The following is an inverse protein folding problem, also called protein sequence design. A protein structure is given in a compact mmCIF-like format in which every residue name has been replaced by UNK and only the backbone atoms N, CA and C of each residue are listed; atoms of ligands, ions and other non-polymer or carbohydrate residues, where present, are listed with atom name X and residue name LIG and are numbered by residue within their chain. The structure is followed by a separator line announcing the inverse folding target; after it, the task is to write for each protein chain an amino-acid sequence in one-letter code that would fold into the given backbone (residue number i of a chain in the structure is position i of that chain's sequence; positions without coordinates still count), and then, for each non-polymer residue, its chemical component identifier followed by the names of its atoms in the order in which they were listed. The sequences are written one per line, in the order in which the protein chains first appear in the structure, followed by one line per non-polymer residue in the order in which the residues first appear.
data_IF_022435900081
#
_entry.id   IF_022435900081
#
_cell.length_a   1.000
_cell.length_b   1.000
_cell.length_c   1.000
_cell.angle_alpha   90.00
_cell.angle_beta   90.00
_cell.angle_gamma   90.00
#
_symmetry.space_group_name_H-M   'P 1'
#
loop_
_entity.id
_entity.type
_entity.pdbx_description
1 polymer ?
#
# COMPACT_ATOMS: atom_id res chain seq x y z
N UNK A 1 45.29 21.68 -10.46
CA UNK A 1 45.10 21.19 -11.88
C UNK A 1 43.67 21.54 -11.76
N UNK A 2 43.43 22.18 -12.56
CA UNK A 2 42.32 22.80 -13.06
C UNK A 2 41.38 22.23 -14.26
N UNK A 3 40.49 21.89 -14.30
CA UNK A 3 39.67 21.70 -15.81
C UNK A 3 38.58 22.06 -15.57
N UNK A 4 37.87 23.35 -15.85
CA UNK A 4 36.56 23.36 -16.24
C UNK A 4 35.92 22.28 -17.69
N UNK A 5 34.42 22.57 -17.21
CA UNK A 5 33.97 22.21 -17.76
C UNK A 5 32.56 22.66 -18.38
N UNK A 6 32.77 23.24 -19.76
CA UNK A 6 32.17 24.26 -20.89
C UNK A 6 31.04 23.18 -21.47
N UNK A 7 30.24 23.89 -22.12
CA UNK A 7 29.18 23.74 -23.47
C UNK A 7 27.99 22.02 -23.11
N UNK A 8 27.22 22.34 -23.68
CA UNK A 8 26.24 23.24 -24.46
C UNK A 8 24.87 23.40 -24.87
N UNK A 9 24.79 24.10 -24.18
CA UNK A 9 23.06 24.57 -24.76
C UNK A 9 22.63 24.03 -25.87
N UNK A 10 22.05 23.03 -26.15
CA UNK A 10 21.28 22.65 -27.78
C UNK A 10 20.12 21.93 -27.88
N UNK A 11 18.85 22.47 -28.28
CA UNK A 11 18.43 22.13 -28.76
C UNK A 11 16.39 21.69 -28.94
N UNK A 12 15.87 22.20 -29.27
CA UNK A 12 14.32 22.29 -30.02
C UNK A 12 13.35 22.11 -28.86
N UNK A 13 12.52 22.64 -28.92
CA UNK A 13 10.90 22.86 -28.41
C UNK A 13 10.42 21.66 -29.15
N UNK A 14 10.01 20.75 -28.83
CA UNK A 14 9.26 20.16 -29.62
C UNK A 14 7.12 20.44 -29.08
N UNK A 15 6.98 20.86 -30.56
CA UNK A 15 5.38 21.30 -30.26
C UNK A 15 4.42 19.99 -30.45
N UNK A 16 3.82 19.39 -29.42
CA UNK A 16 3.53 17.98 -29.84
C UNK A 16 2.01 18.39 -29.61
N UNK A 17 1.17 18.62 -30.96
CA UNK A 17 -0.33 18.34 -31.06
C UNK A 17 -1.07 17.42 -30.50
N UNK A 18 -1.76 17.68 -29.27
CA UNK A 18 -2.48 16.41 -29.55
C UNK A 18 -3.60 16.67 -29.26
N UNK A 19 -4.35 15.68 -30.91
CA UNK A 19 -5.51 16.20 -31.32
C UNK A 19 -5.66 14.48 -30.23
N UNK A 20 -7.10 14.92 -29.40
CA UNK A 20 -7.94 14.15 -28.48
C UNK A 20 -9.33 14.12 -29.30
N UNK A 21 -9.32 12.88 -30.04
CA UNK A 21 -10.33 12.41 -30.28
C UNK A 21 -11.40 11.73 -29.63
N UNK A 22 -12.67 12.34 -29.29
CA UNK A 22 -13.14 11.83 -27.96
C UNK A 22 -13.80 10.47 -28.29
N UNK A 23 -13.44 9.91 -27.33
CA UNK A 23 -14.22 8.20 -27.31
C UNK A 23 -15.47 8.60 -26.84
N UNK A 24 -16.40 8.14 -26.91
CA UNK A 24 -17.71 7.47 -26.93
C UNK A 24 -17.92 6.77 -25.88
N UNK A 25 -18.19 6.74 -24.40
CA UNK A 25 -18.10 5.65 -24.22
C UNK A 25 -19.92 5.26 -23.74
N UNK A 26 -20.09 3.90 -24.44
CA UNK A 26 -21.16 3.49 -24.85
C UNK A 26 -21.41 2.57 -22.66
N UNK A 27 -22.66 3.34 -22.25
CA UNK A 27 -22.66 2.40 -20.86
C UNK A 27 -23.86 1.33 -21.32
N UNK A 28 -23.27 0.41 -20.67
CA UNK A 28 -24.14 -1.15 -20.67
C UNK A 28 -24.84 -1.12 -19.56
N UNK A 29 -26.28 -1.64 -19.12
CA UNK A 29 -26.91 -1.74 -18.07
C UNK A 29 -26.81 -2.87 -17.26
N UNK A 30 -26.58 -2.12 -15.98
CA UNK A 30 -26.64 -3.02 -14.97
C UNK A 30 -27.64 -4.07 -14.42
N UNK A 31 -26.94 -5.39 -14.56
CA UNK A 31 -27.94 -6.51 -14.17
C UNK A 31 -28.89 -6.64 -13.16
N UNK A 32 -29.32 -6.31 -12.59
CA UNK A 32 -30.33 -6.40 -10.64
C UNK A 32 -29.48 -8.00 -10.05
N UNK A 33 -28.50 -8.35 -9.73
CA UNK A 33 -28.78 -9.66 -9.18
C UNK A 33 -29.46 -9.88 -7.77
N UNK A 34 -30.23 -10.74 -8.01
CA UNK A 34 -31.22 -10.87 -6.96
C UNK A 34 -30.32 -11.84 -5.81
N UNK A 35 -30.31 -11.54 -4.74
CA UNK A 35 -29.14 -11.75 -3.85
C UNK A 35 -30.67 -13.17 -3.11
N UNK A 36 -30.44 -14.48 -3.14
CA UNK A 36 -31.22 -15.67 -2.33
C UNK A 36 -30.70 -15.62 -0.95
N UNK A 37 -31.26 -15.07 -0.08
CA UNK A 37 -30.55 -15.17 1.21
C UNK A 37 -31.32 -16.85 1.64
N UNK A 38 -30.45 -17.67 1.93
CA UNK A 38 -30.23 -18.94 2.80
C UNK A 38 -29.99 -18.58 3.95
N UNK A 39 -31.16 -19.10 4.64
CA UNK A 39 -31.65 -19.14 6.08
C UNK A 39 -30.81 -19.92 6.75
N UNK A 40 -29.38 -20.22 6.66
CA UNK A 40 -28.98 -21.51 7.62
C UNK A 40 -29.25 -21.54 8.92
N UNK A 41 -29.92 -22.63 9.57
CA UNK A 41 -30.34 -22.68 10.86
C UNK A 41 -29.31 -22.81 11.81
N UNK A 42 -28.56 -22.24 12.96
CA UNK A 42 -27.78 -21.99 14.08
C UNK A 42 -28.18 -23.28 15.05
N UNK A 43 -27.22 -24.11 15.09
CA UNK A 43 -26.88 -25.01 15.88
C UNK A 43 -26.33 -24.71 17.53
N UNK A 44 -26.96 -24.30 18.26
CA UNK A 44 -26.47 -24.15 19.43
C UNK A 44 -25.94 -25.24 20.27
N UNK A 45 -24.56 -25.64 20.38
CA UNK A 45 -24.51 -26.46 21.43
C UNK A 45 -24.10 -25.84 22.58
N UNK A 46 -24.97 -26.66 23.39
CA UNK A 46 -24.59 -26.26 24.99
C UNK A 46 -22.74 -26.35 25.72
N UNK A 47 -22.74 -24.92 26.05
CA UNK A 47 -21.65 -23.88 26.17
C UNK A 47 -21.29 -25.24 27.99
N UNK A 48 -20.34 -26.24 28.26
CA UNK A 48 -19.82 -26.15 29.14
C UNK A 48 -18.92 -25.60 30.34
N UNK A 49 -19.38 -24.58 31.07
CA UNK A 49 -18.96 -23.38 31.70
C UNK A 49 -17.77 -24.23 32.83
N UNK A 50 -16.42 -24.01 32.27
CA UNK A 50 -15.62 -24.08 32.86
C UNK A 50 -14.85 -22.99 33.79
N UNK A 51 -14.89 -22.93 34.52
CA UNK A 51 -14.45 -21.58 36.00
C UNK A 51 -12.68 -21.75 35.25
N UNK A 52 -12.29 -21.08 34.79
CA UNK A 52 -10.94 -20.58 34.44
C UNK A 52 -10.55 -19.40 35.82
N UNK A 53 -9.78 -19.69 36.69
CA UNK A 53 -9.70 -18.59 37.33
C UNK A 53 -8.38 -17.99 36.78
N UNK A 54 -8.35 -17.24 35.97
CA UNK A 54 -7.50 -16.22 35.28
C UNK A 54 -6.63 -15.38 36.40
N UNK A 55 -5.67 -16.03 37.12
CA UNK A 55 -4.73 -15.54 37.85
C UNK A 55 -3.93 -13.92 36.63
N UNK A 56 -4.51 -13.09 36.41
CA UNK A 56 -4.08 -12.19 35.29
C UNK A 56 -2.81 -11.37 35.72
N UNK A 57 -1.89 -12.12 35.66
CA UNK A 57 -0.45 -11.64 36.57
C UNK A 57 -0.39 -10.19 35.16
N UNK A 58 -0.39 -9.09 35.54
CA UNK A 58 -0.37 -7.74 34.99
C UNK A 58 1.18 -7.49 35.25
N UNK A 59 1.55 -7.96 33.58
CA UNK A 59 3.49 -7.77 33.57
C UNK A 59 3.34 -7.01 32.64
N UNK A 60 3.54 -5.72 32.62
CA UNK A 60 3.69 -4.33 32.46
C UNK A 60 4.24 -4.88 31.01
N UNK A 61 3.60 -4.47 29.62
CA UNK A 61 4.48 -5.08 28.75
C UNK A 61 5.49 -3.71 28.31
N UNK A 62 6.76 -4.14 28.13
CA UNK A 62 7.63 -2.91 27.43
C UNK A 62 6.92 -1.99 26.46
N UNK A 63 6.59 -0.85 26.93
CA UNK A 63 6.31 0.36 25.61
C UNK A 63 7.35 0.33 24.43
N UNK A 64 6.14 -0.35 23.59
CA UNK A 64 6.75 -1.05 22.31
C UNK A 64 7.05 0.57 21.68
N UNK A 65 8.61 1.11 21.91
CA UNK A 65 8.67 2.48 21.01
C UNK A 65 8.84 2.16 19.40
N UNK A 66 7.67 2.61 18.85
CA UNK A 66 7.78 2.53 17.53
C UNK A 66 7.13 1.07 16.93
N UNK A 67 5.55 1.44 16.26
CA UNK A 67 4.95 0.33 15.55
C UNK A 67 5.21 1.09 14.59
N UNK A 68 5.65 0.41 13.56
CA UNK A 68 5.50 0.34 11.70
C UNK A 68 4.16 -0.98 11.07
N UNK A 69 3.17 -0.04 10.64
CA UNK A 69 2.36 -1.36 10.43
C UNK A 69 2.48 -1.13 8.79
N UNK A 70 2.31 -2.02 7.88
CA UNK A 70 2.33 -1.85 6.48
C UNK A 70 1.08 -2.71 5.63
N UNK A 71 0.53 -2.28 4.66
CA UNK A 71 -0.99 -2.79 4.25
C UNK A 71 -0.55 -3.98 3.22
N UNK A 72 0.74 -4.04 2.79
CA UNK A 72 1.14 -5.10 2.20
C UNK A 72 1.39 -5.90 2.29
N UNK A 73 1.69 -6.83 3.47
CA UNK A 73 2.51 -7.56 4.03
C UNK A 73 1.53 -9.30 3.96
N UNK A 74 2.20 -10.22 3.49
CA UNK A 74 1.29 -11.18 2.68
C UNK A 74 2.32 -12.33 2.98
N UNK A 75 1.99 -13.74 3.25
CA UNK A 75 2.69 -15.17 3.30
C UNK A 75 3.84 -14.43 1.79
N UNK A 76 3.52 -14.14 0.87
CA UNK A 76 4.50 -13.95 -0.34
C UNK A 76 5.24 -12.67 -0.12
N UNK A 77 4.77 -11.68 0.30
CA UNK A 77 5.40 -10.03 0.65
C UNK A 77 5.99 -9.79 2.46
N UNK A 78 6.55 -10.82 3.12
CA UNK A 78 6.56 -10.51 4.33
C UNK A 78 7.02 -9.73 5.26
N UNK A 79 7.76 -8.81 4.26
CA UNK A 79 8.44 -7.19 4.37
C UNK A 79 7.41 -6.28 3.85
N UNK A 80 6.32 -6.48 3.46
CA UNK A 80 5.18 -5.32 2.72
C UNK A 80 5.94 -5.01 1.38
N UNK A 81 7.03 -5.52 0.60
CA UNK A 81 7.19 -4.83 -0.59
C UNK A 81 6.28 -5.78 -1.57
N UNK A 82 5.37 -4.89 -2.29
CA UNK A 82 5.09 -5.30 -3.21
C UNK A 82 4.64 -4.52 -3.99
N UNK A 83 5.56 -4.21 -5.38
CA UNK A 83 4.97 -3.32 -6.36
C UNK A 83 3.84 -3.23 -7.16
N UNK A 84 2.78 -4.68 -7.05
CA UNK A 84 1.54 -4.92 -7.70
C UNK A 84 0.66 -4.55 -6.84
N UNK A 85 0.29 -3.94 -5.87
CA UNK A 85 -0.69 -3.45 -4.29
C UNK A 85 -0.06 -2.39 -4.54
N UNK A 86 -1.13 -1.00 -4.53
CA UNK A 86 -0.71 -0.18 -3.95
C UNK A 86 -1.03 -0.45 -2.03
N UNK A 87 0.10 0.05 -1.51
CA UNK A 87 0.37 -0.06 0.06
C UNK A 87 0.78 1.31 0.41
N UNK A 88 0.11 1.03 1.78
CA UNK A 88 0.34 2.25 2.71
C UNK A 88 0.83 1.73 4.25
N UNK A 89 1.78 2.51 4.53
CA UNK A 89 2.81 2.03 5.60
C UNK A 89 2.19 3.40 6.54
N UNK A 90 1.58 3.08 7.59
CA UNK A 90 1.42 3.48 9.07
C UNK A 90 2.71 3.22 10.21
N UNK A 91 3.57 4.68 10.36
CA UNK A 91 4.30 4.81 11.32
C UNK A 91 4.33 5.92 12.98
N UNK A 92 4.27 5.06 13.93
CA UNK A 92 3.62 6.13 15.41
C UNK A 92 5.25 6.79 15.62
N UNK A 93 5.78 7.95 15.66
CA UNK A 93 6.62 8.54 16.24
C UNK A 93 7.08 8.61 17.46
N UNK A 94 7.99 8.66 18.08
CA UNK A 94 8.34 8.78 19.96
C UNK A 94 7.32 9.87 20.30
N UNK A 95 6.24 10.11 20.35
CA UNK A 95 5.05 11.47 20.83
C UNK A 95 3.85 11.08 19.92
N UNK A 96 3.36 9.91 19.39
CA UNK A 96 1.98 10.03 19.17
C UNK A 96 1.53 10.09 17.78
N UNK A 97 2.43 11.25 17.13
CA UNK A 97 1.20 10.94 15.79
C UNK A 97 1.31 10.24 14.66
N UNK A 98 0.26 9.24 14.31
CA UNK A 98 0.47 8.63 13.54
C UNK A 98 0.99 9.02 12.11
N UNK A 99 2.01 9.19 11.43
CA UNK A 99 2.41 9.25 9.80
C UNK A 99 2.35 8.10 8.78
N UNK A 100 1.17 8.55 7.87
CA UNK A 100 0.28 7.96 6.93
C UNK A 100 1.78 7.88 5.52
N UNK A 101 2.45 6.72 4.90
CA UNK A 101 3.01 7.14 3.78
C UNK A 101 2.70 6.00 2.64
N UNK A 102 2.07 6.27 1.68
CA UNK A 102 1.64 5.60 0.27
C UNK A 102 2.67 5.55 -0.68
N UNK A 103 2.44 4.23 -1.76
CA UNK A 103 3.00 4.02 -2.75
C UNK A 103 2.70 5.22 -3.68
N UNK A 104 3.84 5.43 -4.70
CA UNK A 104 3.41 6.66 -5.79
C UNK A 104 4.46 6.71 -6.87
N UNK A 105 3.47 6.52 -7.99
CA UNK A 105 4.72 6.47 -9.50
C UNK A 105 5.99 7.93 -9.43
N UNK A 106 6.86 6.72 -9.45
CA UNK A 106 8.04 8.08 -9.73
C UNK A 106 8.57 7.27 -11.04
N UNK A 107 9.07 8.61 -12.35
CA UNK A 107 9.85 7.64 -13.06
C UNK A 107 9.66 6.56 -13.99
N UNK A 108 8.47 6.42 -13.80
CA UNK A 108 7.52 5.39 -14.50
C UNK A 108 7.98 3.49 -13.63
N UNK A 109 7.98 3.86 -12.33
CA UNK A 109 8.19 2.86 -11.62
C UNK A 109 7.14 2.88 -10.13
N UNK A 110 7.46 2.33 -9.47
CA UNK A 110 6.65 2.61 -7.97
C UNK A 110 7.73 3.11 -7.04
N UNK A 111 7.25 4.05 -6.45
CA UNK A 111 8.23 4.43 -5.25
C UNK A 111 7.37 3.98 -3.59
N UNK A 112 7.74 2.49 -3.29
CA UNK A 112 7.36 1.64 -2.33
C UNK A 112 8.07 2.23 -1.14
N UNK A 113 6.84 2.31 0.21
CA UNK A 113 7.18 2.68 1.36
C UNK A 113 7.22 0.39 1.58
N UNK A 114 7.63 0.59 2.95
CA UNK A 114 7.79 -0.67 3.51
C UNK A 114 8.23 -0.51 5.14
N UNK A 115 7.81 -1.38 5.79
CA UNK A 115 8.29 -1.61 7.36
C UNK A 115 9.50 -2.57 7.67
N UNK A 116 10.63 -1.86 7.93
CA UNK A 116 11.77 -2.50 7.98
C UNK A 116 12.00 -2.50 9.72
N UNK A 117 11.73 -3.57 9.87
CA UNK A 117 11.48 -3.35 11.90
C UNK A 117 10.69 -2.77 12.04
N UNK A 118 10.90 -1.71 12.89
CA UNK A 118 10.11 -0.82 14.00
C UNK A 118 10.04 0.90 12.99
N UNK A 119 10.86 0.83 11.84
CA UNK A 119 10.86 2.04 11.06
C UNK A 119 10.21 1.81 9.50
N UNK A 120 9.78 2.84 8.92
CA UNK A 120 9.56 2.73 7.78
C UNK A 120 10.84 2.98 7.01
N UNK A 121 10.97 2.33 5.77
CA UNK A 121 12.04 2.57 4.58
C UNK A 121 11.40 2.77 3.23
N UNK A 122 11.95 3.10 2.38
CA UNK A 122 11.28 3.31 0.64
C UNK A 122 12.59 2.85 -0.20
N UNK A 123 12.24 2.45 -1.52
CA UNK A 123 13.10 1.57 -2.59
C UNK A 123 12.09 2.19 -3.98
N UNK A 124 12.72 2.17 -4.69
CA UNK A 124 11.96 2.28 -6.40
C UNK A 124 12.62 1.11 -6.71
N UNK A 125 11.01 0.85 -7.36
CA UNK A 125 10.82 -0.65 -8.18
C UNK A 125 10.58 -0.12 -9.91
N UNK A 126 11.49 -0.55 -10.41
CA UNK A 126 10.86 -0.52 -11.97
C UNK A 126 9.53 -1.35 -11.96
N UNK A 127 9.09 -0.88 -13.16
CA UNK A 127 7.74 -1.44 -13.58
C UNK A 127 7.72 -1.44 -15.06
N UNK A 128 7.45 -2.77 -15.72
CA UNK A 128 7.62 -2.81 -17.00
C UNK A 128 6.62 -2.76 -17.88
N UNK A 129 5.30 -2.05 -17.13
CA UNK A 129 4.06 -1.98 -18.10
C UNK A 129 3.85 -0.17 -17.66
N UNK A 130 4.94 0.16 -16.69
CA UNK A 130 5.01 1.86 -15.73
C UNK A 130 3.70 1.02 -14.48
N UNK A 131 3.88 2.42 -14.32
CA UNK A 131 3.07 2.97 -12.98
C UNK A 131 1.69 3.57 -12.96
N UNK A 132 0.56 3.19 -11.93
CA UNK A 132 -0.53 3.77 -11.87
C UNK A 132 -1.49 3.63 -10.82
N UNK A 133 -1.46 4.33 -10.06
CA UNK A 133 -2.04 4.61 -8.54
C UNK A 133 -1.09 3.86 -7.54
N UNK A 134 -0.08 3.74 -7.39
CA UNK A 134 1.24 3.42 -6.74
C UNK A 134 0.98 1.89 -6.46
N UNK A 135 0.49 1.24 -7.83
CA UNK A 135 1.35 -0.05 -8.47
C UNK A 135 1.88 0.27 -9.47
N UNK A 136 2.43 -1.21 -9.91
CA UNK A 136 2.90 -1.48 -11.27
C UNK A 136 1.19 -2.37 -12.21
N UNK A 137 1.85 -2.22 -13.56
CA UNK A 137 0.78 -2.29 -14.47
C UNK A 137 1.16 -3.69 -15.22
#
# INVERSE_FOLDING_TARGET
MERGYQVSQVIMGILVVFLIAGCATEIEPIENVTENVSEETEFIPEVEIVEMNITESIESEPVTMGSCTDSDVDELHPKGINANLAGVVEQHDKGGTPHTLRDSCYSGGVHEWYCNGTKQASMQLDCENGCKSGACQ
#
